data_IF_885846859705
#
_entry.id   IF_885846859705
#
_cell.length_a   1.000
_cell.length_b   1.000
_cell.length_c   1.000
_cell.angle_alpha   90.00
_cell.angle_beta   90.00
_cell.angle_gamma   90.00
#
_symmetry.space_group_name_H-M   'P 1'
#
loop_
_entity.id
_entity.type
_entity.pdbx_description
1 polymer ?
#
# COMPACT_ATOMS: atom_id res chain seq x y z
N UNK A 1 2.35 -22.36 -2.67
CA UNK A 1 3.18 -22.04 -1.98
C UNK A 1 2.91 -20.98 -1.50
N UNK A 2 2.87 -20.18 -0.35
CA UNK A 2 2.34 -18.95 0.23
C UNK A 2 3.71 -18.18 0.62
N UNK A 3 4.24 -17.18 -0.15
CA UNK A 3 5.23 -16.31 -0.06
C UNK A 3 5.89 -15.94 1.40
N UNK A 4 6.69 -16.69 1.85
CA UNK A 4 7.45 -16.50 3.17
C UNK A 4 7.41 -14.59 3.55
N UNK A 5 6.58 -14.16 4.38
CA UNK A 5 6.43 -13.07 5.00
C UNK A 5 6.97 -13.11 6.46
N UNK A 6 7.92 -12.35 6.89
CA UNK A 6 8.57 -11.92 7.50
C UNK A 6 7.72 -10.38 8.64
N UNK A 7 6.94 -10.14 9.49
CA UNK A 7 6.46 -9.41 10.53
C UNK A 7 7.05 -9.24 11.46
N UNK A 8 7.65 -7.05 11.63
CA UNK A 8 8.35 -7.12 12.62
C UNK A 8 7.60 -6.00 13.22
N UNK A 9 7.61 -6.09 14.31
CA UNK A 9 7.15 -4.87 15.47
C UNK A 9 8.12 -4.22 16.52
N UNK A 10 7.95 -2.95 16.00
CA UNK A 10 9.14 -2.38 16.92
C UNK A 10 8.15 -1.08 17.88
N UNK A 11 8.48 -1.45 18.94
CA UNK A 11 7.46 -0.49 20.13
C UNK A 11 8.89 0.87 20.46
N UNK A 12 8.20 1.57 19.75
CA UNK A 12 8.80 3.00 20.52
C UNK A 12 9.20 3.42 21.72
N UNK A 13 8.45 2.69 22.82
CA UNK A 13 8.36 2.78 24.76
C UNK A 13 9.60 2.24 24.96
N UNK A 14 10.45 2.40 26.17
CA UNK A 14 11.63 1.53 25.95
C UNK A 14 11.15 0.15 27.28
N UNK A 15 9.92 0.15 27.93
CA UNK A 15 10.08 -1.16 29.00
C UNK A 15 8.53 -1.69 28.36
N UNK A 16 8.78 -2.85 27.27
CA UNK A 16 8.13 -3.65 26.60
C UNK A 16 8.38 -5.09 27.03
N UNK A 17 7.18 -6.14 27.26
CA UNK A 17 7.50 -7.39 27.33
C UNK A 17 6.83 -8.21 26.25
N UNK A 18 7.31 -8.72 25.55
CA UNK A 18 6.77 -9.48 23.92
C UNK A 18 6.79 -10.57 24.48
N UNK A 19 5.28 -11.09 24.01
CA UNK A 19 5.16 -12.72 23.97
C UNK A 19 4.42 -13.04 22.56
N UNK A 20 5.49 -14.15 21.90
CA UNK A 20 5.13 -14.43 20.59
C UNK A 20 4.00 -15.70 20.80
N UNK A 21 3.27 -16.28 20.22
CA UNK A 21 2.55 -17.26 19.92
C UNK A 21 2.71 -18.11 18.62
N UNK A 22 1.84 -19.30 18.51
CA UNK A 22 2.20 -19.71 17.18
C UNK A 22 1.50 -18.57 15.94
N UNK A 23 0.07 -17.68 16.80
CA UNK A 23 -0.71 -17.57 15.66
C UNK A 23 -0.70 -15.72 16.25
N UNK A 24 -0.59 -15.21 17.47
CA UNK A 24 -0.58 -14.27 17.68
C UNK A 24 0.45 -13.09 18.50
N UNK A 25 1.06 -11.83 18.64
CA UNK A 25 1.71 -11.45 19.14
C UNK A 25 1.10 -10.44 20.34
N UNK A 26 1.40 -10.49 21.75
CA UNK A 26 1.31 -9.92 22.70
C UNK A 26 2.43 -9.45 23.30
N UNK A 27 2.18 -7.93 23.36
CA UNK A 27 2.85 -6.88 24.09
C UNK A 27 2.14 -6.25 25.28
N UNK A 28 2.81 -6.15 26.49
CA UNK A 28 2.79 -5.96 27.74
C UNK A 28 3.52 -4.60 28.12
N UNK A 29 3.27 -3.74 28.53
CA UNK A 29 4.37 -2.84 29.18
C UNK A 29 4.77 -3.27 30.42
N UNK A 30 5.61 -3.28 30.96
CA UNK A 30 6.22 -3.72 32.24
C UNK A 30 6.11 -3.28 33.75
N UNK A 31 5.16 -1.71 32.87
CA UNK A 31 4.94 -0.86 34.82
C UNK A 31 3.66 -0.50 34.28
N UNK A 32 2.70 -0.96 35.28
CA UNK A 32 1.35 -0.49 35.53
C UNK A 32 1.09 1.12 35.28
N UNK A 33 0.06 1.51 34.93
CA UNK A 33 0.00 2.60 34.16
C UNK A 33 -1.67 2.62 34.95
N UNK A 34 -1.76 3.82 36.05
CA UNK A 34 -2.38 4.72 36.90
C UNK A 34 -3.33 5.55 36.15
N UNK A 35 -3.80 5.47 35.10
CA UNK A 35 -4.81 6.72 34.38
C UNK A 35 -5.67 7.61 35.41
N UNK A 36 -5.00 8.63 35.58
CA UNK A 36 -5.86 9.70 36.33
C UNK A 36 -6.91 10.53 35.16
N UNK A 37 -8.17 10.84 35.93
CA UNK A 37 -8.94 11.75 34.81
C UNK A 37 -8.71 12.92 34.44
N UNK A 38 -8.86 13.19 32.66
CA UNK A 38 -8.30 14.00 32.15
C UNK A 38 -6.59 14.05 31.64
N UNK A 39 -6.10 12.96 32.28
CA UNK A 39 -4.66 12.06 31.39
C UNK A 39 -4.94 11.49 30.07
N UNK A 40 -4.20 11.58 29.22
CA UNK A 40 -3.92 10.10 28.27
C UNK A 40 -2.83 10.03 28.32
N UNK A 41 -2.47 8.41 27.86
CA UNK A 41 -1.22 7.66 27.90
C UNK A 41 -1.37 7.56 26.41
N UNK A 42 0.01 7.73 25.51
CA UNK A 42 0.43 7.44 24.14
C UNK A 42 1.17 6.12 24.30
N UNK A 43 1.21 5.30 23.18
CA UNK A 43 2.08 4.15 22.93
C UNK A 43 2.18 4.55 21.58
N UNK A 44 3.72 4.52 20.86
CA UNK A 44 3.85 4.05 19.41
C UNK A 44 4.51 3.15 19.08
N UNK A 45 3.87 2.94 18.08
CA UNK A 45 4.72 1.30 17.46
C UNK A 45 4.90 1.60 15.97
N UNK A 46 5.88 0.53 15.62
CA UNK A 46 5.51 0.28 14.21
C UNK A 46 5.65 -0.85 13.75
N UNK A 47 4.84 -0.90 12.51
CA UNK A 47 5.17 -2.60 11.89
C UNK A 47 5.78 -3.06 10.65
N UNK A 48 6.44 -3.54 10.39
CA UNK A 48 6.46 -3.87 8.71
C UNK A 48 6.41 -5.38 8.32
N UNK A 49 5.80 -5.77 7.02
CA UNK A 49 6.20 -6.95 6.31
C UNK A 49 7.15 -6.83 5.39
N UNK A 50 7.76 -8.10 5.59
CA UNK A 50 9.27 -7.96 4.49
C UNK A 50 9.12 -9.43 3.76
N UNK A 51 9.57 -9.70 2.72
CA UNK A 51 9.13 -10.97 2.38
C UNK A 51 10.82 -11.24 1.53
N UNK A 52 10.17 -12.80 1.47
CA UNK A 52 11.56 -13.81 1.76
C UNK A 52 12.89 -13.15 0.62
N UNK A 53 14.20 -12.79 1.32
CA UNK A 53 14.99 -12.13 0.38
C UNK A 53 15.27 -10.48 0.65
N UNK A 54 14.01 -9.66 1.24
CA UNK A 54 13.88 -8.60 1.72
C UNK A 54 15.00 -8.28 3.18
N UNK A 55 15.51 -7.11 3.09
CA UNK A 55 16.67 -6.94 4.31
C UNK A 55 15.99 -6.30 5.39
N UNK A 56 15.11 -7.24 6.14
CA UNK A 56 13.93 -6.82 7.52
C UNK A 56 14.99 -6.25 8.57
N UNK A 57 16.23 -6.00 8.42
CA UNK A 57 17.29 -5.42 9.38
C UNK A 57 17.29 -4.00 8.69
N UNK A 58 17.63 -3.55 7.88
CA UNK A 58 17.53 -2.38 6.97
C UNK A 58 16.25 -1.62 7.29
N UNK A 59 14.94 -2.21 7.55
CA UNK A 59 13.88 -1.59 7.03
C UNK A 59 13.81 -1.32 8.95
N UNK A 60 14.16 -2.14 10.08
CA UNK A 60 13.67 -2.07 11.09
C UNK A 60 14.32 -0.76 11.24
N UNK A 61 15.86 -0.80 10.95
CA UNK A 61 16.61 0.91 10.78
C UNK A 61 15.52 1.94 10.32
N UNK A 62 15.40 1.97 9.31
CA UNK A 62 14.34 2.50 8.62
C UNK A 62 13.38 3.17 9.21
N UNK A 63 12.15 2.65 9.70
CA UNK A 63 11.33 2.72 10.75
C UNK A 63 11.56 3.17 11.84
N UNK A 64 12.78 3.01 12.67
CA UNK A 64 13.30 3.08 13.92
C UNK A 64 13.98 4.82 14.08
N UNK A 65 14.31 5.47 12.80
CA UNK A 65 14.90 6.59 12.57
C UNK A 65 13.78 8.15 12.23
N UNK A 66 12.17 7.32 11.81
CA UNK A 66 11.34 7.87 11.73
C UNK A 66 10.38 8.81 13.04
N UNK A 67 10.53 9.51 12.87
CA UNK A 67 9.54 10.26 14.15
C UNK A 67 7.81 9.67 13.66
N UNK A 68 6.91 9.66 14.36
CA UNK A 68 5.46 9.11 14.20
C UNK A 68 5.47 10.75 13.76
N UNK A 69 5.22 11.62 14.20
CA UNK A 69 4.79 12.98 13.88
C UNK A 69 5.12 13.62 12.37
N UNK A 70 6.06 12.66 12.22
CA UNK A 70 6.84 13.32 10.45
C UNK A 70 5.99 12.08 9.56
N UNK A 71 5.67 10.96 10.08
CA UNK A 71 4.66 9.86 8.93
C UNK A 71 3.92 9.97 8.71
N UNK A 72 3.13 10.81 9.88
CA UNK A 72 1.39 11.00 9.91
C UNK A 72 1.23 12.74 9.34
N UNK A 73 2.43 13.65 9.04
CA UNK A 73 2.25 14.62 8.60
C UNK A 73 2.62 14.26 6.63
N UNK A 74 3.43 13.65 6.69
CA UNK A 74 3.50 13.31 5.11
C UNK A 74 2.63 12.28 4.63
N UNK A 75 1.46 11.24 5.33
CA UNK A 75 0.71 10.70 4.82
C UNK A 75 -0.47 11.52 4.71
N UNK A 76 -1.14 12.84 5.84
CA UNK A 76 -1.39 13.70 5.88
C UNK A 76 -1.21 14.21 4.25
N UNK A 77 -0.53 15.18 4.08
CA UNK A 77 -0.13 15.59 2.70
C UNK A 77 -0.25 14.98 1.33
N UNK A 78 0.43 13.55 1.70
CA UNK A 78 -0.29 12.70 0.46
C UNK A 78 -1.98 12.68 -0.18
N UNK A 79 -2.18 12.46 1.08
CA UNK A 79 -3.99 11.92 1.05
C UNK A 79 -4.74 13.86 0.83
N UNK A 80 -4.12 14.83 1.48
CA UNK A 80 -4.87 15.85 1.09
C UNK A 80 -4.46 16.63 -0.41
N UNK A 81 -3.29 16.30 -1.08
CA UNK A 81 -3.12 16.63 -2.04
C UNK A 81 -3.54 15.86 -3.53
N UNK A 82 -3.68 14.98 -3.23
CA UNK A 82 -5.03 14.16 -4.15
C UNK A 82 -6.20 14.45 -3.86
N UNK A 83 -6.83 14.81 -2.64
CA UNK A 83 -7.89 15.41 -2.59
C UNK A 83 -8.46 16.40 -3.18
N UNK A 84 -7.16 17.58 -2.88
CA UNK A 84 -7.12 19.04 -3.70
C UNK A 84 -7.61 19.04 -5.03
N UNK A 85 -6.57 17.76 -5.68
CA UNK A 85 -6.76 17.88 -6.98
C UNK A 85 -8.24 17.14 -7.81
N UNK A 86 -8.54 16.37 -6.97
CA UNK A 86 -9.67 15.89 -7.28
C UNK A 86 -11.10 16.38 -7.05
N UNK A 87 -10.85 17.95 -6.12
CA UNK A 87 -12.15 18.59 -5.91
C UNK A 87 -11.86 20.17 -6.20
N UNK A 88 -10.85 20.08 -7.00
CA UNK A 88 -10.49 21.81 -7.48
C UNK A 88 -10.86 21.24 -9.21
N UNK A 89 -11.23 19.93 -9.75
CA UNK A 89 -11.87 19.54 -10.81
C UNK A 89 -12.29 20.59 -11.83
N UNK A 90 -12.37 21.23 -12.45
CA UNK A 90 -13.22 22.11 -13.34
C UNK A 90 -14.03 21.34 -13.71
N UNK A 91 -15.44 20.68 -13.42
CA UNK A 91 -16.16 20.14 -14.04
C UNK A 91 -17.79 20.52 -13.37
N UNK A 92 -18.46 20.35 -13.87
CA UNK A 92 -19.95 21.11 -13.44
C UNK A 92 -20.66 19.75 -12.33
N UNK A 93 -20.28 18.26 -12.69
CA UNK A 93 -20.08 17.51 -10.99
C UNK A 93 -19.67 17.58 -9.82
N UNK A 94 -18.85 18.70 -9.99
CA UNK A 94 -17.88 18.85 -8.83
C UNK A 94 -18.85 19.85 -7.63
N UNK A 95 -19.69 20.52 -8.64
CA UNK A 95 -20.82 21.06 -8.17
C UNK A 95 -21.89 20.85 -6.43
N UNK A 96 -21.81 19.18 -7.39
CA UNK A 96 -23.13 18.86 -6.91
C UNK A 96 -22.64 17.46 -5.54
N UNK A 97 -22.73 17.55 -4.15
CA UNK A 97 -22.73 16.86 -3.61
C UNK A 97 -22.21 15.59 -4.00
N UNK A 98 -23.63 15.01 -4.32
CA UNK A 98 -23.21 13.24 -4.70
C UNK A 98 -22.11 13.05 -5.26
N UNK A 99 -21.56 13.52 -6.79
CA UNK A 99 -20.55 13.32 -7.34
C UNK A 99 -19.70 13.81 -6.41
N UNK A 100 -19.64 14.60 -5.60
CA UNK A 100 -18.34 14.71 -4.48
C UNK A 100 -17.78 13.72 -4.26
N UNK A 101 -18.65 12.98 -3.41
CA UNK A 101 -18.69 12.25 -2.32
C UNK A 101 -18.04 11.06 -3.28
N UNK A 102 -18.68 10.25 -4.35
CA UNK A 102 -18.33 9.78 -5.06
C UNK A 102 -16.98 9.57 -5.59
N UNK A 103 -16.35 10.39 -6.20
CA UNK A 103 -15.23 11.25 -6.33
C UNK A 103 -14.25 10.76 -5.32
N UNK A 104 -14.83 11.16 -4.29
CA UNK A 104 -13.84 11.00 -3.03
C UNK A 104 -13.58 9.63 -2.54
N UNK A 105 -14.62 9.20 -2.74
CA UNK A 105 -14.43 7.65 -2.43
C UNK A 105 -14.07 6.50 -3.38
N UNK A 106 -14.07 7.45 -4.88
CA UNK A 106 -12.73 6.41 -5.55
C UNK A 106 -11.23 6.50 -5.17
N UNK A 107 -11.15 8.05 -4.72
CA UNK A 107 -9.94 8.44 -4.55
C UNK A 107 -9.45 7.36 -3.36
N UNK A 108 -10.63 7.38 -2.32
CA UNK A 108 -9.83 6.28 -0.96
C UNK A 108 -9.61 4.95 -1.60
N UNK A 109 -10.61 4.53 -2.45
CA UNK A 109 -10.58 3.09 -3.18
C UNK A 109 -9.32 2.93 -3.78
N UNK A 110 -8.43 3.78 -4.68
CA UNK A 110 -7.99 3.04 -5.39
C UNK A 110 -6.38 3.64 -4.68
N UNK A 111 -6.06 4.89 -3.72
CA UNK A 111 -5.24 4.96 -2.70
C UNK A 111 -4.98 3.26 -1.74
N UNK A 112 -5.83 3.16 -1.09
CA UNK A 112 -6.29 1.59 -0.71
C UNK A 112 -5.46 0.61 -0.96
N UNK A 113 -5.75 0.59 -1.90
CA UNK A 113 -5.21 -0.71 -2.85
C UNK A 113 -3.82 -1.05 -3.55
N UNK A 114 -3.83 0.83 -3.22
CA UNK A 114 -2.19 0.74 -3.70
C UNK A 114 -0.74 -0.23 -3.20
N UNK A 115 -0.06 -0.71 -3.80
CA UNK A 115 1.03 -1.29 -2.90
C UNK A 115 2.45 -0.81 -3.50
N UNK A 116 3.43 -0.41 -2.43
CA UNK A 116 4.80 -0.26 -3.06
C UNK A 116 5.17 -1.38 -3.89
N UNK A 117 6.56 -0.80 -4.39
CA UNK A 117 7.77 -1.73 -4.67
C UNK A 117 7.90 -2.79 -3.74
N UNK A 118 7.98 -4.33 -3.79
CA UNK A 118 8.43 -5.03 -2.63
C UNK A 118 8.86 -6.61 -3.85
N UNK A 119 9.30 -7.47 -3.44
CA UNK A 119 9.90 -8.69 -3.73
C UNK A 119 10.15 -8.43 -5.65
N UNK A 120 9.64 -9.20 -6.44
CA UNK A 120 9.55 -9.19 -7.74
C UNK A 120 8.69 -8.08 -8.03
N UNK A 121 8.12 -7.24 -7.90
CA UNK A 121 7.19 -5.99 -8.14
C UNK A 121 8.33 -4.71 -8.09
N UNK A 122 8.79 -4.40 -9.16
CA UNK A 122 9.69 -3.48 -9.05
C UNK A 122 9.03 -1.92 -9.10
N UNK A 123 7.92 -1.89 -10.19
CA UNK A 123 7.38 -0.55 -9.86
C UNK A 123 5.76 -0.75 -8.80
N UNK A 124 5.82 0.09 -8.12
CA UNK A 124 4.66 0.12 -7.16
C UNK A 124 3.13 -0.02 -8.40
N UNK A 125 2.11 -1.02 -7.68
CA UNK A 125 0.44 -1.30 -8.12
C UNK A 125 -0.35 -1.37 -7.63
N UNK A 126 -1.49 -1.10 -8.26
CA UNK A 126 -2.87 -1.58 -7.70
C UNK A 126 -3.02 -3.14 -7.58
N UNK A 127 -3.39 -3.54 -6.40
CA UNK A 127 -4.17 -4.99 -6.28
C UNK A 127 -5.88 -4.34 -5.82
N UNK A 128 -6.48 -4.84 -7.02
CA UNK A 128 -7.65 -4.73 -7.45
C UNK A 128 -8.46 -5.09 -6.14
N UNK A 129 -8.32 -6.15 -5.38
CA UNK A 129 -9.20 -6.63 -3.80
C UNK A 129 -8.36 -6.98 -3.10
N UNK A 130 -8.21 -7.07 -2.16
CA UNK A 130 -7.96 -7.82 -0.49
C UNK A 130 -8.60 -9.04 0.02
N UNK A 131 -9.66 -9.68 -1.11
CA UNK A 131 -9.98 -10.90 -0.84
C UNK A 131 -10.73 -11.42 -2.07
N UNK A 132 -9.78 -12.35 -3.13
CA UNK A 132 -9.99 -12.96 -4.24
C UNK A 132 -8.79 -12.78 -5.13
N UNK A 133 -8.44 -11.29 -5.57
CA UNK A 133 -7.60 -10.87 -6.82
C UNK A 133 -6.43 -10.41 -5.73
N UNK A 134 -6.04 -10.96 -4.36
CA UNK A 134 -4.69 -10.91 -4.41
C UNK A 134 -3.37 -11.49 -4.10
N UNK A 135 -2.87 -10.21 -3.98
CA UNK A 135 -1.23 -11.17 -3.80
C UNK A 135 -0.51 -10.83 -5.58
N UNK A 136 -1.42 -9.45 -5.72
CA UNK A 136 -0.54 -8.93 -7.26
C UNK A 136 -1.17 -8.37 -8.06
N UNK A 137 -0.62 -7.20 -9.11
CA UNK A 137 -1.16 -6.86 -10.37
C UNK A 137 -2.08 -7.79 -11.78
N UNK A 138 -3.21 -7.43 -11.85
CA UNK A 138 -3.52 -7.45 -12.52
C UNK A 138 -3.72 -6.75 -13.81
N UNK A 139 -3.71 -7.03 -15.14
CA UNK A 139 -3.36 -6.39 -16.44
C UNK A 139 -4.97 -5.67 -16.76
N UNK A 140 -6.04 -6.47 -16.92
CA UNK A 140 -7.15 -5.61 -16.84
C UNK A 140 -7.65 -4.20 -15.98
N UNK A 141 -6.81 -4.58 -14.96
CA UNK A 141 -7.30 -3.64 -13.96
C UNK A 141 -6.51 -2.88 -13.66
N UNK A 142 -4.88 -3.17 -13.79
CA UNK A 142 -3.60 -1.98 -14.03
C UNK A 142 -3.98 -1.00 -15.15
N UNK A 143 -4.37 -1.11 -16.25
CA UNK A 143 -5.11 0.09 -17.44
C UNK A 143 -6.27 0.62 -16.95
N UNK A 144 -7.32 0.13 -16.52
CA UNK A 144 -8.13 0.72 -15.81
C UNK A 144 -7.74 1.70 -14.30
N UNK A 145 -7.05 1.48 -13.60
CA UNK A 145 -6.38 2.27 -12.38
C UNK A 145 -5.78 2.93 -13.48
N UNK A 146 -4.84 2.94 -13.98
CA UNK A 146 -4.32 4.16 -14.16
C UNK A 146 -4.62 5.32 -14.70
N UNK A 147 -6.11 4.46 -15.50
CA UNK A 147 -6.66 5.66 -16.64
C UNK A 147 -7.16 6.73 -15.34
N UNK A 148 -7.74 5.83 -13.63
CA UNK A 148 -8.59 6.87 -12.57
C UNK A 148 -7.21 7.84 -12.24
N UNK A 149 -5.82 7.24 -11.95
CA UNK A 149 -5.18 7.91 -11.20
C UNK A 149 -4.30 8.91 -11.95
N UNK A 150 -4.62 8.94 -13.44
CA UNK A 150 -3.92 10.23 -14.25
C UNK A 150 -4.57 11.39 -13.53
N UNK A 151 -5.53 11.81 -12.63
CA UNK A 151 -6.36 13.14 -12.47
C UNK A 151 -6.02 13.11 -11.33
N UNK A 152 -5.26 12.51 -10.55
CA UNK A 152 -4.89 12.79 -9.24
C UNK A 152 -3.32 11.84 -8.34
N UNK A 153 -3.05 11.54 -8.82
CA UNK A 153 -1.63 10.74 -8.94
C UNK A 153 -1.10 10.12 -10.59
N UNK A 154 -0.68 11.32 -11.17
CA UNK A 154 0.15 10.98 -12.64
C UNK A 154 1.21 9.78 -12.35
N UNK A 155 1.76 10.18 -11.12
CA UNK A 155 3.35 9.03 -11.00
C UNK A 155 2.56 7.89 -10.55
N UNK A 156 2.06 7.81 -10.12
CA UNK A 156 1.14 6.75 -9.61
C UNK A 156 1.08 5.53 -10.66
N UNK A 157 -0.15 6.50 -11.14
CA UNK A 157 -0.64 6.04 -12.86
C UNK A 157 0.27 5.46 -13.55
N UNK A 158 1.58 6.18 -13.71
CA UNK A 158 3.14 5.37 -14.50
C UNK A 158 3.43 4.55 -13.70
N UNK A 159 3.83 4.25 -12.95
CA UNK A 159 4.22 3.22 -11.95
C UNK A 159 2.84 1.94 -12.25
N UNK A 160 1.84 1.96 -12.07
CA UNK A 160 0.99 1.17 -12.10
C UNK A 160 1.04 0.13 -13.58
N UNK A 161 1.68 1.43 -14.98
CA UNK A 161 1.55 0.98 -16.50
C UNK A 161 2.88 0.06 -16.27
N UNK A 162 4.12 0.49 -16.23
CA UNK A 162 5.33 0.09 -15.94
C UNK A 162 5.74 -0.97 -15.21
N UNK A 163 4.75 -1.59 -13.55
CA UNK A 163 4.78 -2.70 -13.27
C UNK A 163 4.61 -4.05 -14.35
N UNK A 164 3.89 -3.80 -14.97
CA UNK A 164 3.68 -4.82 -15.84
C UNK A 164 4.77 -4.67 -17.15
N UNK A 165 5.14 -3.93 -17.65
CA UNK A 165 6.12 -3.73 -18.69
C UNK A 165 7.42 -4.60 -18.45
N UNK A 166 7.78 -3.86 -17.05
CA UNK A 166 9.01 -4.69 -16.10
C UNK A 166 9.11 -6.38 -16.81
N UNK A 167 7.75 -7.07 -17.07
CA UNK A 167 7.60 -8.45 -17.10
C UNK A 167 7.23 -8.65 -18.84
N UNK A 168 7.49 -8.00 -19.63
CA UNK A 168 7.21 -7.68 -20.92
C UNK A 168 8.15 -8.85 -21.62
N UNK A 169 7.40 -9.88 -22.32
CA UNK A 169 7.90 -10.38 -23.27
C UNK A 169 8.58 -10.65 -24.51
N UNK A 170 10.09 -10.90 -25.18
CA UNK A 170 10.44 -10.67 -26.59
C UNK A 170 9.54 -10.33 -27.32
N UNK A 171 8.28 -10.81 -27.64
CA UNK A 171 7.35 -11.13 -28.55
C UNK A 171 6.36 -9.83 -28.16
N UNK A 172 6.65 -8.72 -27.25
CA UNK A 172 5.59 -7.77 -26.89
C UNK A 172 4.62 -8.03 -25.84
N UNK A 173 4.82 -9.70 -25.88
CA UNK A 173 3.59 -9.93 -24.54
C UNK A 173 3.31 -9.24 -23.54
N UNK A 174 2.47 -8.64 -22.68
CA UNK A 174 2.60 -8.44 -21.19
C UNK A 174 1.40 -9.03 -20.36
N UNK A 175 2.51 -9.66 -19.53
CA UNK A 175 1.77 -10.85 -18.37
C UNK A 175 0.16 -10.36 -18.04
N UNK A 176 -0.93 -11.34 -17.61
CA UNK A 176 -2.39 -10.81 -17.35
C UNK A 176 -1.95 -10.33 -15.91
N UNK A 177 -0.58 -11.38 -15.04
CA UNK A 177 -0.64 -11.24 -13.97
C UNK A 177 0.94 -11.45 -13.57
N UNK A 178 0.91 -10.39 -12.39
CA UNK A 178 2.62 -10.16 -11.89
C UNK A 178 2.12 -10.57 -10.73
N UNK A 179 3.29 -11.24 -9.78
CA UNK A 179 2.85 -11.09 -8.18
C UNK A 179 4.20 -10.80 -7.30
N UNK A 180 4.45 -10.87 -6.24
CA UNK A 180 5.51 -10.49 -5.61
C UNK A 180 6.68 -11.70 -5.73
N UNK A 181 6.12 -12.64 -5.71
CA UNK A 181 7.45 -13.66 -6.72
C UNK A 181 6.92 -13.96 -7.71
N UNK A 182 8.09 -13.67 -8.92
CA UNK A 182 7.47 -14.04 -10.67
C UNK A 182 7.24 -14.85 -10.58
N UNK A 183 7.49 -15.91 -10.24
CA UNK A 183 6.99 -17.23 -10.26
C UNK A 183 5.59 -17.57 -10.40
N UNK A 184 5.07 -16.60 -10.33
CA UNK A 184 3.60 -16.79 -10.19
C UNK A 184 3.21 -15.91 -10.74
N UNK A 185 3.89 -15.30 -11.96
CA UNK A 185 3.72 -14.28 -13.57
C UNK A 185 2.54 -15.23 -14.22
N UNK A 186 1.76 -14.77 -14.81
CA UNK A 186 0.61 -15.61 -16.03
C UNK A 186 1.12 -14.71 -17.01
N UNK A 187 1.26 -15.33 -18.43
CA UNK A 187 1.60 -15.08 -19.46
C UNK A 187 0.08 -15.68 -20.40
N UNK A 188 -0.28 -16.38 -19.80
CA UNK A 188 -0.93 -17.47 -20.88
C UNK A 188 -2.80 -17.01 -20.89
N UNK A 189 -3.25 -16.04 -20.21
CA UNK A 189 -4.77 -15.70 -19.87
C UNK A 189 -4.70 -13.84 -20.04
N UNK A 190 -4.13 -13.71 -20.81
CA UNK A 190 -3.37 -12.04 -21.61
C UNK A 190 -5.06 -11.72 -21.66
N UNK A 191 -5.47 -10.15 -21.03
CA UNK A 191 -6.67 -9.47 -21.33
C UNK A 191 -6.14 -8.83 -22.89
N UNK A 192 -7.31 -8.08 -23.48
CA UNK A 192 -6.92 -7.58 -24.61
C UNK A 192 -6.12 -6.07 -24.22
N UNK A 193 -5.27 -5.37 -24.72
CA UNK A 193 -4.69 -4.32 -24.22
C UNK A 193 -5.60 -3.43 -24.62
N UNK A 194 -6.18 -2.57 -23.27
CA UNK A 194 -7.46 -1.23 -23.28
C UNK A 194 -6.48 -0.38 -22.97
N UNK A 195 -5.19 0.00 -23.05
CA UNK A 195 -4.26 0.99 -22.73
C UNK A 195 -4.33 2.21 -23.50
#
# INVERSE_FOLDING_TARGET
PVDEVTATVLFHTADEVMTVGNDSLRVVEKSDYLLQSGKSYTSEYSQTLTLKGEEADKEYVAIKSIPFDQCFADNAQRWNQGLQRVLSADSPYMKENAYRNIAVKALMTLNSNWRTPAGDIFHGCSFPSYIGFIGGCWSWDAWQIASGNVYYNPEGAKSEMLSLFDYQAENGMVPDFIGYNKVRNNWRDSKPPIA
#
